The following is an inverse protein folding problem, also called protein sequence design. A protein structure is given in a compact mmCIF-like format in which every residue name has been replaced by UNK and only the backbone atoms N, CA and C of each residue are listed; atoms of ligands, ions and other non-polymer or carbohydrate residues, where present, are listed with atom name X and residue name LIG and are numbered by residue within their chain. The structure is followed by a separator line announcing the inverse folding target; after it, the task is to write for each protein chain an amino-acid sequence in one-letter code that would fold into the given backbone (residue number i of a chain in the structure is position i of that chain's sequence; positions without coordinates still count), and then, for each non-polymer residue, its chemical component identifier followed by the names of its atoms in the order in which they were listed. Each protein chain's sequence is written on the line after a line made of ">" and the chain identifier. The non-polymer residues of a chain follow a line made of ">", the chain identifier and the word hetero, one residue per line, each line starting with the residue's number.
data_IF_490298933702
#
_entry.id   IF_490298933702
#
_cell.length_a   1.000
_cell.length_b   1.000
_cell.length_c   1.000
_cell.angle_alpha   90.00
_cell.angle_beta   90.00
_cell.angle_gamma   90.00
#
_symmetry.space_group_name_H-M   'P 1'
#
loop_
_entity.id
_entity.type
_entity.pdbx_description
1 polymer ?
#
# COMPACT_ATOMS: atom_id res chain seq x y z
N UNK A 1 12.14 13.09 -1.44
CA UNK A 1 11.57 11.74 -0.47
C UNK A 1 11.83 10.73 -0.94
N UNK A 2 11.51 9.79 -0.68
CA UNK A 2 11.74 8.43 -1.21
C UNK A 2 10.26 7.35 -0.49
N UNK A 3 9.93 7.00 -1.81
CA UNK A 3 8.33 6.57 -1.51
C UNK A 3 8.20 4.88 -1.53
N UNK A 4 7.79 3.88 -0.71
CA UNK A 4 7.74 2.51 -0.77
C UNK A 4 6.42 2.18 -1.19
N UNK A 5 5.82 2.08 -2.78
CA UNK A 5 4.29 1.68 -3.50
C UNK A 5 4.44 0.62 -2.55
N UNK A 6 2.92 0.05 -2.19
CA UNK A 6 2.81 -1.01 -1.87
C UNK A 6 1.02 -1.51 -2.02
N UNK A 7 1.08 -2.44 -3.49
CA UNK A 7 -0.20 -2.80 -3.76
C UNK A 7 -0.44 -3.69 -4.31
N UNK A 8 -1.73 -4.21 -4.41
CA UNK A 8 -1.50 -5.58 -5.61
C UNK A 8 -1.89 -4.88 -6.88
N UNK A 9 -1.99 -6.24 -7.91
CA UNK A 9 -2.12 -5.69 -9.39
C UNK A 9 -4.06 -5.34 -9.57
N UNK A 10 -4.73 -4.87 -10.45
CA UNK A 10 -5.95 -4.89 -10.47
C UNK A 10 -5.78 -3.14 -10.42
N UNK A 11 -6.96 -3.39 -9.67
CA UNK A 11 -7.51 -2.00 -9.10
C UNK A 11 -7.02 -1.30 -8.02
N UNK A 12 -6.69 -1.87 -7.71
CA UNK A 12 -5.24 -1.06 -6.40
C UNK A 12 -4.22 -0.69 -7.00
N UNK A 13 -3.60 -1.24 -8.04
CA UNK A 13 -2.72 -0.64 -9.00
C UNK A 13 -3.20 0.40 -9.52
N UNK A 14 -4.29 0.58 -10.36
CA UNK A 14 -5.09 1.85 -10.97
C UNK A 14 -5.33 2.39 -10.31
N UNK A 15 -5.82 2.71 -8.91
CA UNK A 15 -5.77 3.77 -8.10
C UNK A 15 -4.39 4.25 -7.52
N UNK A 16 -3.57 3.82 -7.57
CA UNK A 16 -1.77 3.82 -6.83
C UNK A 16 -1.07 4.78 -8.78
N UNK A 17 -1.79 4.37 -9.47
CA UNK A 17 -0.76 4.75 -10.69
C UNK A 17 -1.88 6.35 -10.87
N UNK A 18 -2.94 6.03 -10.81
CA UNK A 18 -3.88 7.48 -11.05
C UNK A 18 -3.38 8.75 -10.15
N UNK A 19 -2.36 8.39 -9.15
CA UNK A 19 -1.70 9.58 -7.57
C UNK A 19 -0.33 9.52 -9.09
N UNK A 20 -0.43 9.47 -9.91
CA UNK A 20 1.23 9.75 -10.53
C UNK A 20 1.66 11.00 -10.66
N UNK A 21 0.40 11.67 -10.66
CA UNK A 21 1.30 13.54 -10.48
C UNK A 21 1.71 13.55 -9.04
N UNK A 22 1.45 12.97 -8.12
CA UNK A 22 2.29 12.82 -6.54
C UNK A 22 3.24 12.14 -6.26
N UNK A 23 2.89 10.66 -7.03
CA UNK A 23 4.42 10.20 -5.99
C UNK A 23 5.63 10.61 -7.54
N UNK A 24 4.95 10.74 -8.80
CA UNK A 24 6.45 10.63 -9.76
C UNK A 24 7.06 11.89 -9.93
N UNK A 25 6.99 13.00 -8.81
CA UNK A 25 8.04 13.99 -8.02
C UNK A 25 9.25 13.42 -7.41
N UNK A 26 9.29 11.61 -6.95
CA UNK A 26 10.03 11.16 -6.38
C UNK A 26 10.10 10.21 -6.38
N UNK A 27 11.80 10.06 -5.90
CA UNK A 27 12.43 8.56 -6.05
C UNK A 27 11.25 7.43 -5.34
N UNK A 28 10.90 6.51 -6.30
CA UNK A 28 10.10 5.32 -5.69
C UNK A 28 10.58 4.26 -6.26
N UNK A 29 9.87 2.94 -5.12
CA UNK A 29 10.25 1.74 -5.82
C UNK A 29 8.63 1.17 -4.99
N UNK A 30 8.71 0.09 -5.99
CA UNK A 30 7.25 -0.86 -5.86
C UNK A 30 7.58 -2.28 -5.47
N UNK A 31 6.56 -2.40 -4.24
CA UNK A 31 6.18 -3.82 -3.84
C UNK A 31 4.76 -3.96 -4.44
N UNK A 32 4.42 -5.30 -5.61
CA UNK A 32 3.59 -5.70 -5.88
C UNK A 32 3.88 -7.08 -6.30
N UNK A 33 2.53 -7.88 -7.10
CA UNK A 33 2.41 -9.23 -7.29
C UNK A 33 3.22 -9.08 -8.72
N UNK A 34 4.11 -10.50 -9.39
CA UNK A 34 4.30 -10.74 -10.19
C UNK A 34 3.75 -11.34 -11.17
N UNK A 35 2.57 -10.41 -11.50
CA UNK A 35 1.53 -10.87 -12.55
C UNK A 35 1.79 -9.92 -13.95
N UNK A 36 1.46 -10.20 -15.25
CA UNK A 36 1.37 -9.15 -16.31
C UNK A 36 1.27 -8.05 -16.27
N UNK A 37 -0.12 -7.72 -15.79
CA UNK A 37 -0.56 -6.42 -15.73
C UNK A 37 0.34 -5.65 -14.98
N UNK A 38 0.93 -5.86 -13.95
CA UNK A 38 1.93 -5.47 -13.21
C UNK A 38 2.99 -4.80 -13.73
N UNK A 39 3.74 -6.04 -14.31
CA UNK A 39 4.78 -6.13 -14.87
C UNK A 39 5.25 -4.83 -16.36
N UNK A 40 4.11 -4.71 -17.31
CA UNK A 40 3.47 -3.82 -17.70
C UNK A 40 3.12 -3.01 -17.67
N UNK A 41 2.59 -2.39 -16.62
CA UNK A 41 2.45 -0.77 -16.13
C UNK A 41 3.47 -0.35 -15.28
N UNK A 42 4.05 -1.24 -15.26
CA UNK A 42 5.49 -0.73 -14.12
C UNK A 42 7.14 -1.34 -14.38
N UNK A 43 7.09 -1.16 -16.15
CA UNK A 43 8.19 -1.99 -16.67
C UNK A 43 9.27 -0.92 -16.66
N UNK A 44 8.99 0.89 -16.33
CA UNK A 44 10.37 1.32 -15.74
C UNK A 44 10.80 1.75 -14.57
N UNK A 45 9.45 1.40 -13.56
CA UNK A 45 9.66 1.13 -12.27
C UNK A 45 10.76 0.16 -11.56
N UNK A 46 10.89 0.81 -10.23
CA UNK A 46 12.13 -0.72 -9.42
C UNK A 46 11.07 -1.74 -8.91
N UNK A 47 10.65 -2.80 -9.26
CA UNK A 47 9.95 -3.73 -8.96
C UNK A 47 10.10 -4.97 -8.08
N UNK A 48 9.54 -4.76 -6.75
CA UNK A 48 9.84 -5.64 -5.27
C UNK A 48 8.84 -7.07 -5.92
N UNK A 49 8.81 -8.49 -6.41
CA UNK A 49 8.04 -9.12 -6.18
C UNK A 49 7.52 -9.68 -4.89
N UNK A 50 5.90 -9.43 -5.11
CA UNK A 50 5.50 -10.16 -3.21
C UNK A 50 5.45 -11.57 -3.52
N UNK A 51 5.34 -12.42 -2.80
CA UNK A 51 4.57 -13.81 -2.77
C UNK A 51 2.69 -13.76 -2.65
N UNK A 52 2.61 -14.32 -3.87
CA UNK A 52 1.25 -14.42 -3.90
C UNK A 52 0.60 -15.94 -4.23
N UNK A 53 -0.92 -16.12 -3.64
CA UNK A 53 -1.54 -15.45 -2.51
C UNK A 53 -1.06 -15.31 -1.35
N UNK A 54 -1.53 -14.13 -1.26
CA UNK A 54 -1.33 -13.56 0.21
C UNK A 54 -2.71 -13.88 0.93
N UNK A 55 -4.34 -13.13 0.48
CA UNK A 55 -5.07 -13.79 1.22
C UNK A 55 -5.15 -14.90 1.75
N UNK A 56 -5.93 -15.31 3.04
CA UNK A 56 -5.69 -16.16 3.55
C UNK A 56 -5.01 -17.30 3.52
N UNK A 57 -3.55 -16.69 3.20
CA UNK A 57 -2.44 -17.58 3.08
C UNK A 57 -1.35 -17.37 3.86
N UNK A 58 -1.50 -18.34 4.78
CA UNK A 58 0.15 -17.82 6.44
C UNK A 58 1.19 -17.72 5.95
N UNK A 59 1.48 -18.93 4.90
CA UNK A 59 3.12 -18.86 4.98
C UNK A 59 3.58 -18.27 3.44
N UNK A 60 2.77 -17.18 2.85
CA UNK A 60 3.06 -16.54 1.70
C UNK A 60 2.96 -14.64 2.43
N UNK A 61 2.07 -14.71 3.86
CA UNK A 61 2.17 -13.85 4.53
C UNK A 61 4.11 -13.61 5.83
N UNK A 62 4.04 -14.87 6.29
CA UNK A 62 5.44 -14.97 6.58
C UNK A 62 6.65 -14.01 5.47
N UNK A 63 6.34 -15.42 4.54
CA UNK A 63 7.40 -14.67 3.47
C UNK A 63 7.20 -13.06 3.36
N UNK A 64 6.54 -12.73 2.95
CA UNK A 64 6.62 -10.87 2.67
C UNK A 64 6.53 -10.48 3.96
N UNK A 65 6.31 -10.73 5.41
CA UNK A 65 7.14 -9.65 6.38
C UNK A 65 8.58 -10.29 6.14
N UNK A 66 9.14 -11.02 5.63
CA UNK A 66 11.02 -11.09 5.63
C UNK A 66 11.18 -10.17 4.39
N UNK A 67 10.63 -10.31 3.01
CA UNK A 67 10.58 -9.50 2.09
C UNK A 67 11.08 -8.07 2.42
N UNK A 68 9.51 -7.47 3.00
CA UNK A 68 9.22 -6.54 3.76
C UNK A 68 10.62 -6.05 4.24
N UNK A 69 10.59 -6.41 5.48
CA UNK A 69 12.27 -5.89 6.04
C UNK A 69 13.24 -5.85 4.98
N UNK A 70 13.19 -7.01 4.30
CA UNK A 70 14.66 -6.65 3.53
C UNK A 70 14.88 -5.41 2.83
N UNK A 71 13.18 -4.98 2.14
CA UNK A 71 13.06 -3.66 1.34
C UNK A 71 13.05 -2.94 1.72
N UNK A 72 12.44 -2.74 3.07
CA UNK A 72 12.40 -1.85 4.08
C UNK A 72 14.16 -1.03 4.21
N UNK A 73 15.18 -2.29 4.68
CA UNK A 73 16.20 -1.80 4.73
C UNK A 73 17.30 -1.97 4.10
N UNK A 74 17.17 -2.19 2.48
CA UNK A 74 18.10 -1.72 1.38
C UNK A 74 17.67 -0.14 0.95
N UNK A 75 15.84 0.02 0.80
CA UNK A 75 15.66 1.16 0.26
C UNK A 75 15.56 2.05 1.28
N UNK A 76 14.95 2.08 2.40
CA UNK A 76 15.18 2.98 3.71
C UNK A 76 13.97 4.15 2.78
N UNK A 77 12.82 4.02 2.73
CA UNK A 77 12.19 5.05 2.18
C UNK A 77 11.64 6.42 3.42
N UNK A 78 11.35 7.00 3.06
CA UNK A 78 10.58 8.04 3.87
C UNK A 78 9.78 7.81 4.53
N UNK A 79 8.31 7.78 3.10
CA UNK A 79 7.10 7.28 3.02
C UNK A 79 6.69 5.42 2.30
N UNK A 80 5.91 4.55 3.01
CA UNK A 80 5.58 3.72 2.89
C UNK A 80 3.88 3.93 2.45
N UNK A 81 3.39 4.08 0.94
CA UNK A 81 2.17 4.11 0.85
C UNK A 81 1.51 3.18 0.28
N UNK A 82 0.21 2.94 0.36
CA UNK A 82 -0.64 1.94 -0.31
C UNK A 82 -2.12 1.61 -0.64
N UNK A 83 -2.18 1.57 -1.82
CA UNK A 83 -4.13 1.94 -2.59
C UNK A 83 -4.85 0.48 -1.53
N UNK A 84 -4.31 -0.36 -0.95
CA UNK A 84 -4.97 -1.31 0.03
C UNK A 84 -4.61 -2.80 -0.71
N UNK A 85 -4.85 -3.89 -0.35
CA UNK A 85 -4.74 -5.16 -0.44
C UNK A 85 -3.47 -5.44 0.87
N UNK A 86 -3.72 -7.03 1.22
CA UNK A 86 -3.06 -7.90 2.28
C UNK A 86 -1.69 -7.41 2.50
N UNK A 87 -1.13 -6.92 1.34
CA UNK A 87 0.43 -7.03 0.94
C UNK A 87 0.79 -5.76 1.66
N UNK A 88 0.12 -4.90 2.57
CA UNK A 88 0.50 -3.32 3.16
C UNK A 88 0.98 -4.06 4.35
N UNK A 89 0.23 -4.55 5.12
CA UNK A 89 0.24 -5.35 6.54
C UNK A 89 1.79 -5.30 6.94
N UNK A 90 2.13 -6.41 6.13
CA UNK A 90 4.04 -6.66 6.18
C UNK A 90 4.68 -5.18 6.48
N UNK A 91 4.72 -4.03 5.54
CA UNK A 91 5.25 -2.76 5.47
C UNK A 91 4.89 -2.24 6.36
N UNK A 92 3.79 -1.73 6.48
CA UNK A 92 3.23 -0.90 7.49
C UNK A 92 3.84 -1.08 8.93
N UNK A 93 3.81 -2.08 9.34
CA UNK A 93 4.07 -2.95 10.79
C UNK A 93 5.31 -2.90 10.89
N UNK A 94 6.14 -2.17 10.12
CA UNK A 94 7.74 -2.37 10.43
C UNK A 94 8.34 -1.11 9.56
N UNK A 95 7.42 -0.44 8.86
CA UNK A 95 7.84 0.94 8.61
C UNK A 95 8.41 1.90 9.55
N UNK A 96 8.52 1.87 10.59
CA UNK A 96 8.34 3.08 11.71
C UNK A 96 10.19 2.23 12.17
N UNK A 97 10.24 1.18 12.14
CA UNK A 97 11.48 0.87 12.95
C UNK A 97 12.90 0.77 11.43
N UNK A 98 12.13 1.58 10.57
CA UNK A 98 13.36 2.29 9.56
C UNK A 98 13.39 3.45 9.16
N UNK A 99 12.44 4.13 10.38
CA UNK A 99 12.14 5.55 9.96
C UNK A 99 10.99 6.40 8.96
N UNK A 100 10.45 5.07 8.30
CA UNK A 100 9.27 5.64 7.58
C UNK A 100 8.16 5.67 8.12
N UNK A 101 7.33 6.82 7.66
CA UNK A 101 6.32 7.20 7.34
C UNK A 101 5.11 6.24 7.11
N UNK A 102 3.95 6.09 7.15
CA UNK A 102 2.92 5.19 6.54
C UNK A 102 1.90 5.76 6.37
N UNK A 103 1.13 5.51 5.27
CA UNK A 103 0.34 6.61 4.34
C UNK A 103 -0.61 5.43 3.53
N UNK A 104 -1.78 4.94 4.25
CA UNK A 104 -2.76 4.33 3.94
C UNK A 104 -4.31 5.34 3.01
N UNK A 105 -4.68 4.61 1.92
CA UNK A 105 -5.43 4.97 0.78
C UNK A 105 -6.45 3.68 0.58
N UNK A 106 -7.49 3.74 1.35
CA UNK A 106 -8.60 3.20 1.27
C UNK A 106 -9.42 2.91 0.01
N UNK A 107 -9.31 1.51 -0.75
CA UNK A 107 -9.85 1.03 -1.84
C UNK A 107 -11.23 2.62 -2.09
N UNK A 108 -11.21 2.72 -3.75
CA UNK A 108 -12.67 3.31 -3.76
C UNK A 108 -13.80 2.38 -3.77
N UNK A 109 -13.93 1.72 -4.19
CA UNK A 109 -14.94 0.64 -3.74
C UNK A 109 -15.85 -0.26 -2.12
N UNK A 110 -14.97 1.03 -1.41
CA UNK A 110 -15.44 0.80 0.22
C UNK A 110 -15.79 1.86 0.41
N UNK A 111 -17.22 2.17 0.03
CA UNK A 111 -18.43 2.96 0.04
C UNK A 111 -19.00 2.81 1.85
N UNK A 112 -19.55 1.70 2.29
CA UNK A 112 -20.44 1.56 3.11
C UNK A 112 -20.16 0.59 4.24
N UNK A 113 -18.64 0.47 3.77
CA UNK A 113 -18.13 -1.18 4.88
C UNK A 113 -16.58 -0.74 4.64
N UNK A 114 -16.28 -1.30 5.45
CA UNK A 114 -14.24 -1.17 5.84
C UNK A 114 -13.53 -2.56 5.05
N UNK A 115 -12.58 -1.91 4.33
CA UNK A 115 -12.21 -3.38 3.76
C UNK A 115 -11.29 -4.08 4.85
N UNK A 116 -11.15 -5.54 4.57
CA UNK A 116 -10.43 -5.93 5.74
C UNK A 116 -8.81 -5.49 5.91
N UNK A 117 -8.34 -5.37 4.68
CA UNK A 117 -6.63 -4.75 5.01
C UNK A 117 -6.71 -3.67 5.33
N UNK A 118 -8.02 -3.05 5.56
CA UNK A 118 -7.62 -1.54 5.83
C UNK A 118 -8.06 -1.46 7.20
N UNK A 119 -9.00 -2.26 8.17
CA UNK A 119 -8.82 -2.53 9.44
C UNK A 119 -8.02 -3.35 10.02
N UNK A 120 -6.83 -3.81 8.81
CA UNK A 120 -5.76 -4.60 9.90
C UNK A 120 -4.52 -3.87 10.20
N UNK A 121 -4.62 -2.81 9.14
CA UNK A 121 -3.36 -2.00 8.71
C UNK A 121 -3.67 -0.30 9.53
N UNK A 122 -4.32 -0.46 10.01
CA UNK A 122 -5.48 0.72 10.58
C UNK A 122 -4.49 1.41 11.74
N UNK A 123 -4.41 0.53 12.76
CA UNK A 123 -3.16 0.43 13.57
C UNK A 123 -1.75 1.09 13.59
N UNK A 124 -1.51 0.79 12.52
CA UNK A 124 -0.57 1.21 11.90
C UNK A 124 0.22 2.03 11.00
N UNK A 125 -1.07 3.22 10.35
CA UNK A 125 -1.13 3.74 9.77
C UNK A 125 -0.52 5.24 10.26
N UNK A 126 0.06 5.99 9.75
CA UNK A 126 0.66 7.48 10.71
C UNK A 126 -0.63 8.44 10.05
N UNK A 127 -0.70 8.33 8.48
CA UNK A 127 -2.24 8.76 8.02
C UNK A 127 -3.01 7.77 6.85
N UNK A 128 -4.37 8.09 7.47
CA UNK A 128 -5.46 6.98 7.04
C UNK A 128 -6.28 8.15 6.43
N UNK A 129 -6.63 7.47 4.86
CA UNK A 129 -7.11 8.56 3.80
C UNK A 129 -8.08 7.85 3.04
N UNK A 130 -9.39 8.39 3.12
CA UNK A 130 -10.80 7.35 2.71
C UNK A 130 -11.45 8.25 1.32
N UNK A 131 -12.24 7.72 0.83
CA UNK A 131 -12.89 8.45 -0.19
C UNK A 131 -13.80 8.66 -0.28
N UNK A 132 -14.43 7.91 0.48
CA UNK A 132 -16.30 8.25 0.72
C UNK A 132 -16.30 9.16 2.79
N UNK A 133 -16.84 9.74 3.02
CA UNK A 133 -17.30 10.85 4.14
C UNK A 133 -17.75 9.45 5.39
N UNK A 134 -18.58 8.35 4.67
CA UNK A 134 -18.93 7.35 5.42
C UNK A 134 -18.21 6.55 6.46
N UNK A 135 -16.81 6.68 5.42
CA UNK A 135 -15.67 5.92 6.20
C UNK A 135 -14.91 6.28 7.33
N UNK A 136 -15.28 7.26 7.69
CA UNK A 136 -15.05 7.84 8.75
C UNK A 136 -15.32 7.37 10.34
N UNK A 137 -16.70 7.00 9.89
CA UNK A 137 -17.64 5.86 11.06
C UNK A 137 -16.03 4.68 11.42
N UNK A 138 -15.86 3.95 10.57
CA UNK A 138 -15.29 3.25 10.90
C UNK A 138 -13.77 3.40 11.03
N UNK A 139 -13.04 4.25 10.56
CA UNK A 139 -11.98 5.11 10.29
C UNK A 139 -11.71 6.09 11.35
N UNK A 140 -11.82 6.15 12.77
CA UNK A 140 -11.88 8.01 13.50
C UNK A 140 -10.79 8.71 13.17
N UNK A 141 -10.27 9.69 12.70
CA UNK A 141 -9.40 10.70 12.22
C UNK A 141 -8.92 10.57 11.54
N UNK A 142 -9.56 9.47 10.63
CA UNK A 142 -9.32 9.37 8.70
C UNK A 142 -9.31 10.93 8.30
N UNK A 143 -8.53 11.04 6.96
CA UNK A 143 -8.92 11.76 6.29
C UNK A 143 -9.49 11.70 4.73
N UNK A 144 -10.29 12.74 4.83
CA UNK A 144 -11.39 12.17 3.00
C UNK A 144 -10.44 13.24 2.54
N UNK A 145 -10.56 12.88 0.68
CA UNK A 145 -9.58 13.09 0.02
C UNK A 145 -10.13 13.25 -0.76
N UNK A 146 -11.82 12.92 -0.79
CA UNK A 146 -12.51 12.61 -2.18
C UNK A 146 -11.92 11.42 -2.75
N UNK A 147 -12.70 11.29 -3.97
CA UNK A 147 -12.75 9.95 -5.37
C UNK A 147 -10.96 10.21 -5.80
N UNK A 148 -10.24 9.61 -5.80
CA UNK A 148 -9.14 9.20 -7.37
C UNK A 148 -9.28 7.71 -8.14
N UNK A 149 -9.20 8.22 -8.94
CA UNK A 149 -9.69 7.31 -10.39
C UNK A 149 -8.59 7.70 -11.55
#
# INVERSE_FOLDING_TARGET
>A
MKILIACSSGGHLTQALALREWWGEHERCWATFPVEDARSRLSEEKVYEIHYPTVRNVPNLLRNFGLARRVLAAERPDVVFSTGAAIALPFFTQARFFGARTVYLEPVDRITSPGLSGRLVYPFADEFLVQWEQMREFYPGSRNVGVVL
#
